data_IF_153926082785
#
_entry.id   IF_153926082785
#
_cell.length_a   1.000
_cell.length_b   1.000
_cell.length_c   1.000
_cell.angle_alpha   90.00
_cell.angle_beta   90.00
_cell.angle_gamma   90.00
#
_symmetry.space_group_name_H-M   'P 1'
#
loop_
_entity.id
_entity.type
_entity.pdbx_description
1 polymer ?
#
# COMPACT_ATOMS: atom_id res chain seq x y z
N UNK A 1 -12.86 0.65 -18.58
CA UNK A 1 -12.06 0.62 -17.44
C UNK A 1 -10.72 1.42 -17.26
N UNK A 2 -10.63 2.53 -16.36
CA UNK A 2 -9.56 2.52 -15.40
C UNK A 2 -9.91 3.82 -14.40
N UNK A 3 -10.85 3.31 -13.06
CA UNK A 3 -10.85 3.96 -12.38
C UNK A 3 -9.61 5.00 -11.49
N UNK A 4 -8.59 4.01 -11.36
CA UNK A 4 -7.47 3.92 -10.89
C UNK A 4 -6.33 3.30 -11.19
N UNK A 5 -4.77 3.32 -10.66
CA UNK A 5 -3.92 2.50 -10.27
C UNK A 5 -3.36 2.90 -9.15
N UNK A 6 -2.69 1.57 -8.42
CA UNK A 6 -1.99 1.29 -7.23
C UNK A 6 -0.84 0.91 -7.70
N UNK A 7 0.49 1.72 -7.03
CA UNK A 7 1.72 1.57 -7.33
C UNK A 7 2.31 1.11 -5.91
N UNK A 8 2.22 0.17 -5.84
CA UNK A 8 3.72 -0.26 -4.32
C UNK A 8 4.89 -0.02 -4.49
N UNK A 9 5.27 0.57 -3.73
CA UNK A 9 6.94 0.95 -3.64
C UNK A 9 7.57 0.59 -2.55
N UNK A 10 8.81 0.34 -2.66
CA UNK A 10 9.70 -0.31 -1.44
C UNK A 10 9.47 -1.22 -0.60
N UNK A 11 9.99 -2.52 -0.70
CA UNK A 11 9.09 -3.84 -0.01
C UNK A 11 10.55 -4.00 0.80
N UNK A 12 10.09 -4.57 2.04
CA UNK A 12 10.81 -4.25 3.64
C UNK A 12 10.50 -5.87 3.95
N UNK A 13 11.05 -7.12 4.38
CA UNK A 13 10.81 -8.41 5.37
C UNK A 13 10.21 -7.75 6.75
N UNK A 14 9.40 -7.65 7.28
CA UNK A 14 8.96 -7.59 8.53
C UNK A 14 8.43 -8.68 8.94
N UNK A 15 8.92 -9.04 9.83
CA UNK A 15 9.15 -10.53 11.25
C UNK A 15 9.37 -11.48 9.77
N UNK A 16 8.13 -12.54 9.20
CA UNK A 16 7.73 -13.47 8.17
C UNK A 16 7.37 -12.72 6.98
N UNK A 17 6.92 -11.55 6.50
CA UNK A 17 6.46 -11.15 5.72
C UNK A 17 7.26 -9.83 4.88
N UNK A 18 6.75 -9.73 3.93
CA UNK A 18 7.97 -9.00 2.68
C UNK A 18 6.50 -8.32 2.30
N UNK A 19 6.58 -7.18 2.87
CA UNK A 19 5.74 -5.81 3.02
C UNK A 19 5.87 -4.42 1.96
N UNK A 20 5.01 -3.92 1.54
CA UNK A 20 5.03 -2.47 0.61
C UNK A 20 5.13 -1.59 1.93
N UNK A 21 6.56 -0.73 1.64
CA UNK A 21 6.34 0.57 2.95
C UNK A 21 5.87 1.50 2.46
N UNK A 22 5.36 1.68 0.99
CA UNK A 22 4.90 3.14 0.14
C UNK A 22 4.11 2.44 -0.81
N UNK A 23 2.88 2.79 -0.71
CA UNK A 23 1.90 2.79 -1.84
C UNK A 23 1.52 4.38 -2.13
N UNK A 24 1.38 4.33 -4.04
CA UNK A 24 0.67 5.57 -4.53
C UNK A 24 -0.97 5.41 -4.96
N UNK A 25 -1.70 6.16 -4.52
CA UNK A 25 -2.84 5.53 -5.46
C UNK A 25 -3.54 6.60 -6.47
N UNK A 26 -3.61 6.49 -7.51
CA UNK A 26 -3.75 7.50 -8.88
C UNK A 26 -4.54 6.99 -9.68
N UNK A 27 -5.71 7.98 -9.76
CA UNK A 27 -6.73 8.40 -10.48
C UNK A 27 -6.46 8.36 -11.80
N UNK A 28 -6.66 7.48 -13.17
CA UNK A 28 -6.56 7.75 -14.39
C UNK A 28 -7.61 8.86 -14.93
N UNK A 29 -7.50 10.07 -15.11
CA UNK A 29 -8.83 10.69 -15.73
C UNK A 29 -8.48 11.14 -17.30
N UNK A 30 -9.12 11.63 -17.85
CA UNK A 30 -9.00 12.16 -19.53
C UNK A 30 -8.18 13.29 -19.00
N UNK A 31 -7.96 13.97 -18.64
CA UNK A 31 -7.78 15.29 -18.02
C UNK A 31 -5.63 14.98 -17.65
N UNK A 32 -5.63 13.90 -17.19
CA UNK A 32 -4.35 13.29 -16.64
C UNK A 32 -4.25 12.34 -15.43
N UNK A 33 -3.35 12.22 -14.58
CA UNK A 33 -3.08 11.45 -13.39
C UNK A 33 -3.01 12.08 -12.72
N UNK A 34 -4.16 11.38 -11.24
CA UNK A 34 -4.48 13.05 -10.31
C UNK A 34 -3.82 11.62 -8.86
N UNK A 35 -3.12 12.08 -8.48
CA UNK A 35 -2.29 10.89 -6.85
C UNK A 35 -3.47 11.42 -5.93
N UNK A 36 -3.91 10.67 -5.63
CA UNK A 36 -4.67 11.34 -4.57
C UNK A 36 -4.47 10.70 -3.06
N UNK A 37 -3.96 9.85 -2.89
CA UNK A 37 -2.91 8.91 -1.43
C UNK A 37 -1.82 8.82 -1.69
N UNK A 38 -0.86 8.77 -0.65
CA UNK A 38 0.80 8.19 -0.61
C UNK A 38 0.25 8.21 0.84
N UNK A 39 0.38 6.30 0.46
CA UNK A 39 0.81 5.90 2.00
C UNK A 39 2.29 5.66 2.21
N UNK A 40 2.54 5.72 3.42
CA UNK A 40 3.35 5.06 3.86
C UNK A 40 3.42 4.58 5.58
N UNK A 41 4.33 3.03 5.65
CA UNK A 41 3.82 2.21 6.65
C UNK A 41 5.05 2.78 7.43
N UNK A 42 4.55 2.62 8.76
CA UNK A 42 6.05 2.65 9.71
C UNK A 42 5.86 1.64 10.73
N UNK A 43 4.86 0.93 11.47
CA UNK A 43 4.61 -0.32 11.77
C UNK A 43 3.65 -1.06 11.48
N UNK A 44 3.89 -2.38 11.93
CA UNK A 44 2.85 -3.13 11.58
C UNK A 44 2.76 -4.37 13.10
N UNK A 45 1.38 -4.32 12.95
CA UNK A 45 0.96 -4.67 14.83
C UNK A 45 0.17 -6.00 14.18
N UNK A 46 0.81 -7.02 14.10
CA UNK A 46 0.20 -8.56 13.85
C UNK A 46 -1.06 -9.04 14.80
N UNK A 47 -1.97 -9.25 14.49
CA UNK A 47 -2.97 -10.08 15.30
C UNK A 47 -2.47 -11.19 16.64
N UNK A 48 -2.17 -11.22 17.57
CA UNK A 48 -2.35 -12.56 18.45
C UNK A 48 -3.10 -13.76 18.19
N UNK A 49 -2.53 -14.57 17.77
CA UNK A 49 -3.26 -15.75 17.92
C UNK A 49 -3.78 -16.33 19.28
N UNK A 50 -5.25 -15.92 19.50
CA UNK A 50 -5.57 -16.74 21.12
C UNK A 50 -5.33 -18.16 21.01
N UNK A 51 -4.88 -18.55 21.81
CA UNK A 51 -4.77 -20.17 22.09
C UNK A 51 -6.21 -20.15 22.94
N UNK A 52 -6.68 -20.91 22.53
CA UNK A 52 -8.51 -21.61 23.71
C UNK A 52 -7.61 -22.80 23.61
#
# INVERSE_FOLDING_TARGET
MQPWSIRMKEHQWMDRFKVPLQAEITWKLDAGDYTWYLLEVEEIEYNKAEVY
#
